data_IF_365247687240
#
_entry.id   IF_365247687240
#
_cell.length_a   1.000
_cell.length_b   1.000
_cell.length_c   1.000
_cell.angle_alpha   90.00
_cell.angle_beta   90.00
_cell.angle_gamma   90.00
#
_symmetry.space_group_name_H-M   'P 1'
#
loop_
_entity.id
_entity.type
_entity.pdbx_description
1 polymer ?
#
# COMPACT_ATOMS: atom_id res chain seq x y z
N UNK A 1 -1.12 -5.04 12.07
CA UNK A 1 -2.52 -4.46 12.14
C UNK A 1 -2.46 -2.81 11.75
N UNK A 2 -1.44 -2.04 12.04
CA UNK A 2 -1.91 -0.78 11.87
C UNK A 2 -1.38 -0.51 10.44
N UNK A 3 -0.72 -1.35 9.40
CA UNK A 3 -0.48 -0.93 7.83
C UNK A 3 -1.22 -1.63 7.17
N UNK A 4 -2.26 -2.53 7.90
CA UNK A 4 -3.81 -2.64 7.30
C UNK A 4 -4.87 -2.05 7.38
N UNK A 5 -4.85 -1.87 8.45
CA UNK A 5 -5.30 -0.25 8.85
C UNK A 5 -5.27 0.44 10.26
N UNK A 6 -4.92 1.44 10.06
CA UNK A 6 -4.54 2.54 11.20
C UNK A 6 -5.36 2.91 12.10
N UNK A 7 -6.71 2.81 11.39
CA UNK A 7 -7.99 3.35 12.47
C UNK A 7 -8.18 1.99 13.27
N UNK A 8 -7.72 1.00 13.30
CA UNK A 8 -8.25 -0.28 14.36
C UNK A 8 -8.13 0.52 15.70
N UNK A 9 -8.58 0.26 16.38
CA UNK A 9 -8.83 1.08 17.96
C UNK A 9 -8.00 0.00 18.76
N UNK A 10 -7.18 0.90 19.75
CA UNK A 10 -6.26 0.49 20.59
C UNK A 10 -6.34 -0.56 21.01
N UNK A 11 -8.16 -0.46 21.46
CA UNK A 11 -8.32 -2.09 22.25
C UNK A 11 -8.55 -3.43 21.68
N UNK A 12 -8.93 -3.40 20.37
CA UNK A 12 -9.08 -4.30 19.27
C UNK A 12 -7.42 -4.81 19.03
N UNK A 13 -6.59 -3.93 18.59
CA UNK A 13 -5.11 -3.90 18.57
C UNK A 13 -4.55 -5.13 19.90
N UNK A 14 -5.15 -4.76 20.98
CA UNK A 14 -4.67 -5.27 22.37
C UNK A 14 -5.39 -6.53 22.76
N UNK A 15 -6.63 -6.86 22.12
CA UNK A 15 -7.57 -7.93 21.81
C UNK A 15 -6.35 -9.07 21.23
N UNK A 16 -5.84 -8.53 20.11
CA UNK A 16 -5.35 -9.73 18.95
C UNK A 16 -3.67 -9.54 19.54
N UNK A 17 -3.25 -9.07 20.09
CA UNK A 17 -1.70 -9.66 20.72
C UNK A 17 -1.69 -9.55 22.57
N UNK A 18 -2.65 -9.86 23.16
CA UNK A 18 -2.82 -9.68 24.30
C UNK A 18 -2.03 -8.75 25.49
N UNK A 19 -2.54 -7.57 24.98
CA UNK A 19 -1.93 -6.52 25.66
C UNK A 19 -3.62 -5.86 26.23
N UNK A 20 -3.39 -4.70 26.97
CA UNK A 20 -4.24 -3.72 27.67
C UNK A 20 -4.44 -2.51 26.41
N UNK A 21 -5.51 -2.20 25.75
CA UNK A 21 -5.51 -0.93 25.17
C UNK A 21 -4.40 -0.07 25.34
N UNK A 22 -4.58 0.51 27.07
CA UNK A 22 -3.44 1.34 27.30
C UNK A 22 -1.78 0.87 26.71
N UNK A 23 -1.88 0.19 27.57
CA UNK A 23 -0.11 -0.71 26.92
C UNK A 23 0.02 -0.40 25.43
N UNK A 24 -0.93 -0.79 24.52
CA UNK A 24 -0.42 -0.86 22.44
C UNK A 24 -1.19 0.56 22.69
N UNK A 25 -1.54 1.54 22.98
CA UNK A 25 -1.37 3.42 23.26
C UNK A 25 -0.04 3.52 23.47
N UNK A 26 0.65 3.07 24.35
CA UNK A 26 2.23 3.47 24.57
C UNK A 26 2.97 3.04 23.81
N UNK A 27 2.79 1.73 23.34
CA UNK A 27 3.89 0.75 22.38
C UNK A 27 3.88 1.69 20.98
N UNK A 28 2.89 2.52 20.75
CA UNK A 28 2.26 3.03 19.61
C UNK A 28 3.53 4.19 19.46
N UNK A 29 3.20 4.48 20.67
CA UNK A 29 3.74 6.22 21.37
C UNK A 29 5.29 6.16 21.24
N UNK A 30 5.73 5.06 21.63
CA UNK A 30 7.12 4.54 21.92
C UNK A 30 7.74 4.22 20.75
N UNK A 31 7.16 3.43 19.74
CA UNK A 31 7.17 3.46 18.51
C UNK A 31 7.40 4.47 17.19
N UNK A 32 6.61 5.67 17.44
CA UNK A 32 6.57 6.70 17.20
C UNK A 32 7.26 7.66 17.32
N UNK A 33 7.79 7.96 18.65
CA UNK A 33 9.25 8.76 19.06
C UNK A 33 10.59 7.64 18.63
N UNK A 34 10.74 6.29 18.69
CA UNK A 34 11.67 5.84 17.80
C UNK A 34 12.13 5.91 16.53
N UNK A 35 10.69 6.65 15.94
CA UNK A 35 10.83 6.63 14.46
C UNK A 35 10.51 5.75 13.40
N UNK A 36 9.91 4.56 14.23
CA UNK A 36 9.35 3.10 13.55
C UNK A 36 8.53 3.13 12.70
N UNK A 37 7.56 3.98 13.20
CA UNK A 37 6.16 4.72 12.85
C UNK A 37 6.54 5.72 12.83
N UNK A 38 6.39 6.63 11.04
CA UNK A 38 7.16 8.11 10.75
C UNK A 38 5.56 8.61 10.74
N UNK A 39 4.52 7.94 10.24
CA UNK A 39 3.16 8.71 10.16
C UNK A 39 2.04 8.00 10.19
N UNK A 40 1.15 8.71 10.75
CA UNK A 40 -0.32 7.92 10.04
C UNK A 40 -1.00 8.27 8.39
N UNK A 41 -1.41 7.42 7.65
CA UNK A 41 -1.38 8.36 6.48
C UNK A 41 -2.83 7.25 5.82
N UNK A 42 -3.27 7.59 4.63
CA UNK A 42 -4.45 7.01 3.88
C UNK A 42 -3.92 7.20 2.75
N UNK A 43 -3.77 6.38 2.26
CA UNK A 43 -3.22 5.78 0.53
C UNK A 43 -5.15 6.07 -0.40
N UNK A 44 -4.65 6.44 -1.26
CA UNK A 44 -6.11 6.21 -2.48
C UNK A 44 -5.09 5.88 -3.61
N UNK A 45 -5.59 4.58 -4.52
CA UNK A 45 -4.69 4.09 -5.52
C UNK A 45 -5.21 4.63 -6.61
N UNK A 46 -4.11 5.51 -7.28
CA UNK A 46 -4.36 6.56 -8.54
C UNK A 46 -5.50 6.20 -9.27
N UNK A 47 -5.16 4.67 -10.15
CA UNK A 47 -6.83 4.74 -11.25
C UNK A 47 -8.13 5.29 -10.68
N UNK A 48 -8.01 5.23 -9.26
CA UNK A 48 -9.54 5.56 -8.59
C UNK A 48 -9.53 6.96 -9.07
N UNK A 49 -8.51 7.85 -8.94
CA UNK A 49 -8.87 9.29 -9.19
C UNK A 49 -8.31 9.32 -10.60
N UNK A 50 -8.52 8.92 -11.84
CA UNK A 50 -8.74 8.26 -13.47
C UNK A 50 -6.87 8.89 -13.72
N UNK A 51 -5.88 8.14 -12.49
CA UNK A 51 -4.34 8.00 -13.04
C UNK A 51 -4.02 6.69 -13.23
N UNK A 52 -3.06 6.55 -14.31
CA UNK A 52 -2.82 5.16 -14.48
C UNK A 52 -1.85 5.19 -13.53
N UNK A 53 -1.30 3.51 -13.76
CA UNK A 53 -0.07 3.10 -12.65
C UNK A 53 0.97 2.30 -13.55
N UNK A 54 2.35 2.25 -13.55
CA UNK A 54 3.13 1.35 -13.76
C UNK A 54 4.57 0.51 -12.99
N UNK A 55 4.31 -0.79 -13.03
CA UNK A 55 5.27 -0.82 -11.98
C UNK A 55 6.61 -1.66 -13.04
N UNK A 56 7.94 -1.37 -12.61
CA UNK A 56 8.34 -2.02 -13.32
C UNK A 56 10.15 -2.48 -12.25
N UNK A 57 10.75 -3.29 -12.95
CA UNK A 57 12.03 -3.25 -12.19
C UNK A 57 13.03 -3.11 -13.32
N UNK A 58 14.67 -2.89 -12.56
CA UNK A 58 15.87 -1.99 -13.60
C UNK A 58 16.40 -3.06 -13.27
N UNK A 59 17.48 -3.72 -13.67
CA UNK A 59 19.06 -4.16 -13.11
C UNK A 59 20.03 -2.59 -13.35
N UNK A 60 20.26 -2.10 -12.00
CA UNK A 60 21.11 -0.85 -11.89
C UNK A 60 20.73 -1.21 -10.21
N UNK A 61 22.32 -0.32 -10.26
CA UNK A 61 22.37 0.28 -8.67
C UNK A 61 22.73 1.84 -8.80
N UNK A 62 22.53 2.80 -9.66
CA UNK A 62 21.85 3.70 -9.80
C UNK A 62 20.16 4.21 -9.65
N UNK A 63 20.33 4.32 -8.05
CA UNK A 63 18.92 4.91 -7.68
C UNK A 63 18.19 6.15 -8.66
N UNK A 64 19.52 6.88 -8.05
CA UNK A 64 19.02 8.51 -8.48
C UNK A 64 18.71 8.54 -9.81
N UNK A 65 19.97 8.49 -10.73
CA UNK A 65 19.47 8.47 -12.35
C UNK A 65 18.21 7.55 -12.88
N UNK A 66 18.04 6.44 -12.51
CA UNK A 66 16.93 5.79 -12.37
C UNK A 66 15.53 6.83 -12.38
N UNK A 67 15.27 7.21 -10.84
CA UNK A 67 14.41 8.09 -10.41
C UNK A 67 14.63 9.41 -10.98
N UNK A 68 15.33 10.28 -11.72
CA UNK A 68 15.31 11.34 -12.54
C UNK A 68 14.77 10.47 -14.16
N UNK A 69 15.10 9.84 -14.86
CA UNK A 69 14.95 8.97 -15.89
C UNK A 69 13.17 9.03 -15.82
N UNK A 70 12.51 8.48 -14.41
CA UNK A 70 10.65 7.96 -14.59
C UNK A 70 10.17 9.18 -14.69
N UNK A 71 10.68 10.31 -13.68
CA UNK A 71 10.17 11.66 -13.35
C UNK A 71 9.95 12.48 -14.65
N UNK A 72 10.88 12.45 -15.65
CA UNK A 72 10.58 12.85 -17.08
C UNK A 72 8.90 12.31 -17.33
N UNK A 73 8.71 10.83 -17.37
CA UNK A 73 7.49 10.32 -17.73
C UNK A 73 6.20 10.31 -16.93
N UNK A 74 6.24 10.03 -15.63
CA UNK A 74 5.25 10.33 -14.08
C UNK A 74 6.24 10.41 -13.37
N UNK A 75 5.06 10.09 -12.43
CA UNK A 75 5.71 10.92 -10.64
C UNK A 75 5.64 9.39 -10.15
N UNK A 76 7.07 9.00 -9.78
CA UNK A 76 7.62 8.01 -8.60
C UNK A 76 6.88 8.29 -7.38
N UNK A 77 6.59 7.13 -7.15
CA UNK A 77 5.49 6.98 -5.70
C UNK A 77 6.20 5.89 -4.69
N UNK A 78 7.27 4.55 -5.30
CA UNK A 78 7.64 3.81 -5.19
C UNK A 78 9.38 3.51 -5.53
N UNK A 79 9.55 3.31 -4.97
CA UNK A 79 11.41 3.07 -5.52
C UNK A 79 12.46 2.30 -4.31
N UNK A 80 12.69 0.91 -4.74
CA UNK A 80 13.10 0.15 -3.75
C UNK A 80 14.44 -0.63 -4.17
N UNK A 81 15.70 -0.25 -3.89
CA UNK A 81 16.39 -1.08 -4.23
C UNK A 81 16.26 -2.63 -3.42
N UNK A 82 16.77 -3.32 -4.15
CA UNK A 82 16.48 -5.31 -4.22
C UNK A 82 17.28 -6.02 -4.48
N UNK A 83 17.61 -6.53 -3.26
CA UNK A 83 19.25 -7.62 -3.28
C UNK A 83 19.71 -8.22 -5.19
N UNK A 84 21.34 -8.27 -5.48
CA UNK A 84 21.18 -8.38 -6.81
C UNK A 84 21.35 -7.34 -8.30
N UNK A 85 21.54 -6.34 -7.30
CA UNK A 85 21.58 -4.61 -8.09
C UNK A 85 20.37 -4.44 -9.20
N UNK A 86 19.18 -4.21 -8.16
CA UNK A 86 17.55 -4.65 -8.91
C UNK A 86 17.02 -3.44 -8.22
N UNK A 87 16.32 -2.85 -9.00
CA UNK A 87 15.50 -1.38 -8.38
C UNK A 87 13.94 -2.11 -8.89
N UNK A 88 13.18 -2.07 -8.24
CA UNK A 88 11.96 -2.04 -8.35
C UNK A 88 11.55 -0.57 -7.87
N UNK A 89 10.29 -0.53 -9.08
CA UNK A 89 9.92 0.55 -9.20
C UNK A 89 8.31 1.03 -9.28
N UNK A 90 7.67 2.18 -8.96
CA UNK A 90 6.38 2.52 -9.49
C UNK A 90 5.88 3.77 -9.72
N UNK A 91 5.77 4.25 -10.97
CA UNK A 91 5.43 5.54 -11.15
C UNK A 91 3.90 5.69 -11.42
N UNK A 92 3.22 6.51 -11.52
CA UNK A 92 1.98 7.69 -11.56
C UNK A 92 1.93 8.18 -12.54
N UNK A 93 1.09 7.89 -13.82
CA UNK A 93 0.98 8.24 -15.04
C UNK A 93 -0.64 9.11 -15.40
N UNK A 94 -0.24 10.33 -15.81
CA UNK A 94 -1.60 10.94 -15.95
C UNK A 94 -2.80 10.04 -17.10
N UNK A 95 -2.24 9.67 -18.50
CA UNK A 95 -2.91 9.53 -19.10
C UNK A 95 -1.94 8.65 -20.32
N UNK A 96 -2.74 7.63 -20.82
CA UNK A 96 -1.93 6.89 -22.07
C UNK A 96 -1.03 6.10 -21.50
N UNK A 97 -1.55 5.18 -20.25
CA UNK A 97 -0.16 4.68 -19.95
C UNK A 97 0.49 3.33 -20.91
N UNK A 98 -0.05 2.99 -22.22
CA UNK A 98 0.69 2.26 -23.27
C UNK A 98 1.07 3.05 -23.47
N UNK A 99 1.26 4.02 -24.22
CA UNK A 99 2.01 5.30 -24.50
C UNK A 99 3.57 5.10 -23.59
N UNK A 100 3.30 5.89 -22.46
CA UNK A 100 3.91 6.14 -21.50
C UNK A 100 5.04 4.93 -21.04
N UNK A 101 4.23 3.62 -21.46
CA UNK A 101 4.83 2.40 -20.57
C UNK A 101 6.13 1.90 -21.89
N UNK A 102 5.53 2.40 -23.23
CA UNK A 102 6.81 2.21 -24.54
C UNK A 102 8.11 3.63 -24.28
N UNK A 103 7.24 4.49 -23.40
CA UNK A 103 8.24 5.79 -23.16
C UNK A 103 9.35 4.84 -22.00
N UNK A 104 8.89 4.27 -20.77
CA UNK A 104 9.98 4.01 -20.29
C UNK A 104 11.09 2.89 -20.73
N UNK A 105 10.36 2.12 -21.54
CA UNK A 105 10.92 1.24 -22.32
C UNK A 105 12.12 1.62 -23.11
N UNK A 106 12.12 2.22 -23.54
CA UNK A 106 13.23 3.48 -24.50
C UNK A 106 13.76 4.22 -23.56
N UNK A 107 13.70 4.67 -22.34
CA UNK A 107 14.07 5.47 -21.97
C UNK A 107 15.46 4.71 -20.83
N UNK A 108 14.73 3.34 -20.96
CA UNK A 108 15.59 2.65 -19.64
C UNK A 108 16.11 1.76 -19.98
N UNK A 109 17.20 0.82 -20.37
CA UNK A 109 17.82 0.28 -21.06
C UNK A 109 17.51 -1.36 -19.41
N UNK A 110 17.12 -2.77 -20.77
CA UNK A 110 17.07 -3.83 -19.35
C UNK A 110 15.48 -3.66 -19.05
N UNK A 111 15.07 -2.99 -19.27
CA UNK A 111 13.49 -2.34 -17.93
C UNK A 111 12.59 -3.58 -17.93
N UNK A 112 12.14 -4.18 -17.06
CA UNK A 112 11.01 -5.30 -17.26
C UNK A 112 9.71 -4.48 -16.33
N UNK A 113 8.80 -4.08 -17.06
CA UNK A 113 7.53 -3.76 -17.12
C UNK A 113 6.67 -5.19 -16.32
N UNK A 114 6.80 -5.10 -15.15
CA UNK A 114 5.76 -6.31 -14.09
C UNK A 114 4.28 -6.01 -14.04
N UNK A 115 4.12 -4.88 -14.36
CA UNK A 115 1.79 -4.79 -14.24
C UNK A 115 2.11 -3.22 -14.87
N UNK A 116 0.74 -3.06 -15.46
CA UNK A 116 -0.01 -1.94 -15.50
C UNK A 116 -1.31 -1.95 -14.68
N UNK A 117 -1.51 -0.47 -14.63
CA UNK A 117 -3.27 0.07 -14.33
C UNK A 117 -3.73 0.80 -15.31
N UNK A 118 -4.18 0.73 -15.82
CA UNK A 118 -4.92 1.96 -16.52
C UNK A 118 -6.50 1.97 -16.25
N UNK A 119 -6.25 3.35 -15.72
CA UNK A 119 -7.60 3.79 -15.08
C UNK A 119 -8.86 3.16 -15.70
N UNK A 120 -8.89 2.94 -16.72
CA UNK A 120 -10.58 2.84 -17.55
C UNK A 120 -10.87 1.33 -17.13
N UNK A 121 -9.52 0.36 -17.01
CA UNK A 121 -9.62 -1.10 -17.35
C UNK A 121 -9.66 -1.46 -15.24
N UNK A 122 -9.20 -0.82 -14.77
CA UNK A 122 -8.55 -1.03 -13.18
C UNK A 122 -9.93 -1.19 -12.22
N UNK A 123 -9.58 -2.58 -11.66
CA UNK A 123 -10.77 -2.67 -10.86
C UNK A 123 -10.36 -2.10 -9.32
N UNK A 124 -9.67 -0.67 -9.47
CA UNK A 124 -9.52 0.02 -8.31
C UNK A 124 -10.18 1.28 -8.04
N UNK A 125 -11.50 1.26 -9.13
CA UNK A 125 -12.53 2.51 -9.14
C UNK A 125 -13.13 2.30 -7.66
N UNK A 126 -13.44 3.77 -6.99
CA UNK A 126 -14.26 4.31 -6.39
C UNK A 126 -14.82 5.08 -6.78
N UNK A 127 -16.09 4.81 -6.63
CA UNK A 127 -17.42 5.87 -7.25
C UNK A 127 -17.66 7.11 -5.66
N UNK A 128 -16.48 7.85 -5.70
CA UNK A 128 -16.85 9.49 -4.86
C UNK A 128 -17.79 10.03 -5.23
N UNK A 129 -18.75 10.63 -4.35
CA UNK A 129 -19.50 11.66 -4.25
C UNK A 129 -18.94 12.56 -3.67
N UNK A 130 -19.21 14.26 -3.79
CA UNK A 130 -19.14 14.79 -3.43
C UNK A 130 -18.71 15.29 -1.92
N UNK A 131 -19.51 14.59 -1.55
CA UNK A 131 -19.27 14.41 0.22
C UNK A 131 -18.56 13.44 0.88
N UNK A 132 -18.30 12.13 -0.17
CA UNK A 132 -16.64 11.59 0.18
C UNK A 132 -15.73 12.40 0.30
N UNK A 133 -15.35 13.23 -0.79
CA UNK A 133 -14.11 13.63 -0.72
C UNK A 133 -13.94 14.86 0.00
N UNK A 134 -14.51 15.72 0.54
CA UNK A 134 -15.21 15.93 1.35
C UNK A 134 -14.49 15.36 2.96
N UNK A 135 -14.52 14.35 3.24
CA UNK A 135 -14.66 13.18 4.22
C UNK A 135 -12.54 13.44 3.83
N UNK A 136 -12.60 12.38 2.84
CA UNK A 136 -11.68 12.27 2.01
C UNK A 136 -10.16 13.35 2.72
N UNK A 137 -10.43 14.24 2.49
CA UNK A 137 -9.58 15.53 2.67
C UNK A 137 -9.29 15.50 3.93
N UNK A 138 -10.32 15.73 4.82
CA UNK A 138 -10.12 15.62 6.12
C UNK A 138 -9.11 14.34 6.94
N UNK A 139 -9.11 13.35 6.22
CA UNK A 139 -8.59 12.09 6.29
C UNK A 139 -7.40 12.17 6.01
N UNK A 140 -6.93 12.14 5.06
CA UNK A 140 -5.51 12.76 4.32
C UNK A 140 -4.81 13.26 5.38
N UNK A 141 -5.35 14.35 5.96
CA UNK A 141 -4.43 15.30 6.72
C UNK A 141 -4.71 14.74 8.27
N UNK A 142 -5.46 14.09 9.01
CA UNK A 142 -5.35 12.80 9.68
C UNK A 142 -6.84 11.56 9.94
N UNK A 143 -5.84 10.59 9.32
CA UNK A 143 -6.57 9.50 8.85
C UNK A 143 -7.09 8.73 10.06
N UNK A 144 -6.24 8.94 11.41
CA UNK A 144 -7.33 8.90 12.87
C UNK A 144 -8.49 10.24 13.39
N UNK A 145 -8.60 10.65 12.65
CA UNK A 145 -9.40 11.98 13.05
C UNK A 145 -11.10 11.28 13.72
N UNK A 146 -11.56 11.65 14.88
CA UNK A 146 -12.38 11.47 15.51
C UNK A 146 -13.30 12.05 14.74
N UNK A 147 -14.90 10.67 14.62
CA UNK A 147 -15.87 11.16 14.04
C UNK A 147 -16.60 12.35 14.50
N UNK A 148 -16.65 12.90 15.79
CA UNK A 148 -17.67 14.00 16.44
C UNK A 148 -16.81 15.09 15.66
N UNK A 149 -14.96 15.09 15.83
CA UNK A 149 -14.27 16.32 15.19
C UNK A 149 -14.55 16.71 13.48
N UNK A 150 -14.69 15.86 13.22
CA UNK A 150 -14.85 16.00 11.52
C UNK A 150 -16.35 16.14 11.40
N UNK A 151 -17.77 15.46 12.07
CA UNK A 151 -18.79 15.91 12.28
C UNK A 151 -19.11 17.55 12.19
N UNK A 152 -17.99 18.70 13.26
CA UNK A 152 -18.15 19.71 13.27
C UNK A 152 -17.22 20.68 12.44
N UNK A 153 -15.95 20.08 11.62
CA UNK A 153 -15.26 20.57 10.37
C UNK A 153 -16.32 20.60 9.66
N UNK A 154 -17.16 19.64 8.80
CA UNK A 154 -17.28 19.35 7.75
C UNK A 154 -18.47 20.07 7.97
N UNK A 155 -19.55 20.17 8.69
CA UNK A 155 -21.00 20.15 8.95
C UNK A 155 -21.77 18.92 8.21
N UNK A 156 -21.27 17.91 8.44
CA UNK A 156 -22.03 16.63 8.35
C UNK A 156 -22.35 15.69 9.46
N UNK A 157 -23.45 14.87 9.42
CA UNK A 157 -24.10 14.26 10.45
C UNK A 157 -22.99 13.34 10.92
N UNK A 158 -22.54 12.52 12.20
CA UNK A 158 -21.95 11.57 12.75
C UNK A 158 -22.20 10.36 11.97
N UNK A 159 -23.55 10.21 11.27
CA UNK A 159 -24.11 8.98 10.78
C UNK A 159 -23.30 9.10 9.11
N UNK A 160 -23.67 10.58 8.49
CA UNK A 160 -22.63 9.93 7.41
C UNK A 160 -21.38 10.12 7.22
N UNK A 161 -20.91 10.26 8.35
CA UNK A 161 -19.46 10.18 8.51
C UNK A 161 -18.81 8.43 8.56
N UNK A 162 -19.61 7.95 9.71
CA UNK A 162 -19.47 7.05 9.70
C UNK A 162 -19.44 5.83 8.44
N UNK A 163 -20.74 5.95 7.89
CA UNK A 163 -20.75 5.25 6.66
C UNK A 163 -19.73 5.20 5.65
N UNK A 164 -19.57 6.53 5.19
CA UNK A 164 -18.25 6.70 4.63
C UNK A 164 -17.44 6.43 5.03
N UNK A 165 -17.02 6.10 6.14
CA UNK A 165 -15.82 5.53 6.36
C UNK A 165 -15.48 4.06 6.44
N UNK A 166 -16.84 3.47 6.79
CA UNK A 166 -16.75 2.26 6.11
C UNK A 166 -17.31 1.62 5.00
N UNK A 167 -17.60 2.46 3.69
CA UNK A 167 -17.09 2.63 2.68
C UNK A 167 -15.70 2.45 2.08
N UNK A 168 -15.10 3.48 2.57
CA UNK A 168 -13.62 3.67 2.74
C UNK A 168 -12.85 2.16 2.90
N UNK A 169 -13.17 1.65 4.03
CA UNK A 169 -13.01 0.29 4.72
C UNK A 169 -13.08 -0.71 3.65
N UNK A 170 -13.91 -0.50 3.11
CA UNK A 170 -14.62 -2.10 2.67
C UNK A 170 -13.96 -1.46 0.48
N UNK A 171 -13.38 -0.50 0.54
CA UNK A 171 -13.22 -0.49 -0.86
C UNK A 171 -11.57 -0.52 -1.23
N UNK A 172 -11.17 -1.36 -2.28
CA UNK A 172 -9.83 -1.96 -1.99
C UNK A 172 -8.88 -0.65 -2.55
N UNK A 173 -9.42 0.33 -3.39
CA UNK A 173 -8.90 1.60 -3.65
C UNK A 173 -8.17 2.53 -2.77
N UNK A 174 -8.52 1.97 -1.54
CA UNK A 174 -8.78 3.08 -0.51
C UNK A 174 -7.94 2.54 0.60
N UNK A 175 -6.79 2.69 1.36
CA UNK A 175 -6.09 2.01 2.82
C UNK A 175 -5.70 2.96 3.84
N UNK A 176 -5.89 2.71 4.88
CA UNK A 176 -5.26 3.44 5.91
C UNK A 176 -4.54 2.51 6.44
N UNK A 177 -3.39 3.49 6.77
CA UNK A 177 -1.99 2.65 6.68
C UNK A 177 -1.07 3.51 7.31
N UNK A 178 -0.03 3.02 7.62
CA UNK A 178 1.12 3.81 8.28
C UNK A 178 2.21 4.16 7.65
N UNK A 179 3.12 5.01 7.50
CA UNK A 179 4.17 5.16 7.03
C UNK A 179 5.31 4.80 8.32
N UNK A 180 5.87 3.42 7.86
CA UNK A 180 7.30 3.49 8.71
C UNK A 180 8.66 2.67 8.10
N UNK A 181 9.61 2.74 9.37
CA UNK A 181 11.18 3.03 8.34
C UNK A 181 11.23 0.97 9.19
N UNK A 182 11.47 0.40 8.00
CA UNK A 182 11.74 -1.05 8.40
C UNK A 182 13.35 -1.12 8.98
N UNK A 183 13.78 -0.47 8.32
CA UNK A 183 15.35 -0.48 8.83
C UNK A 183 15.60 -0.38 10.58
N UNK A 184 14.66 0.53 10.98
CA UNK A 184 14.45 -0.07 12.43
C UNK A 184 13.53 -0.90 13.03
N UNK A 185 13.65 -2.01 12.48
CA UNK A 185 12.70 -3.31 12.86
C UNK A 185 13.50 -4.35 13.44
N UNK A 186 13.94 -4.55 14.26
CA UNK A 186 14.61 -5.88 14.42
C UNK A 186 13.71 -7.19 13.70
N UNK A 187 14.74 -8.27 13.03
CA UNK A 187 14.33 -9.56 12.56
C UNK A 187 13.26 -8.59 11.78
N UNK A 188 13.55 -8.19 10.79
CA UNK A 188 12.41 -7.86 9.49
C UNK A 188 13.24 -7.53 8.46
N UNK A 189 12.94 -9.07 7.44
CA UNK A 189 13.47 -9.21 6.08
C UNK A 189 12.09 -9.08 5.22
N UNK A 190 11.83 -8.29 4.86
CA UNK A 190 10.62 -7.39 4.15
C UNK A 190 11.28 -8.19 2.17
N UNK A 191 10.13 -8.63 1.99
CA UNK A 191 10.12 -9.52 0.36
C UNK A 191 9.19 -9.42 0.02
N UNK A 192 8.99 -9.38 -1.57
CA UNK A 192 7.42 -9.67 -2.60
C UNK A 192 7.53 -10.99 -3.29
N UNK A 193 6.50 -11.80 -3.22
CA UNK A 193 6.41 -12.29 -4.29
C UNK A 193 5.15 -11.85 -4.79
N UNK A 194 6.14 -11.91 -6.46
CA UNK A 194 5.00 -11.89 -7.69
C UNK A 194 4.75 -13.47 -8.17
N UNK A 195 3.00 -14.08 -8.20
CA UNK A 195 2.87 -15.16 -8.88
C UNK A 195 2.12 -15.31 -9.76
N UNK A 196 2.14 -15.39 -10.89
CA UNK A 196 0.81 -15.60 -11.98
C UNK A 196 -0.04 -16.75 -11.50
N UNK A 197 -0.96 -16.28 -11.41
CA UNK A 197 -1.66 -17.29 -11.57
C UNK A 197 -3.32 -17.79 -12.79
N UNK A 198 -2.86 -19.02 -12.98
CA UNK A 198 -3.82 -19.85 -14.00
C UNK A 198 -5.20 -19.79 -13.65
N UNK A 199 -5.77 -20.02 -12.39
CA UNK A 199 -6.98 -20.41 -12.15
C UNK A 199 -7.55 -19.19 -11.21
N UNK A 200 -8.80 -19.38 -10.24
CA UNK A 200 -8.91 -18.36 -9.61
C UNK A 200 -8.27 -17.36 -8.40
N UNK A 201 -7.28 -16.68 -8.78
CA UNK A 201 -6.97 -15.59 -7.92
C UNK A 201 -7.57 -15.44 -6.48
N UNK A 202 -8.73 -15.38 -6.74
CA UNK A 202 -9.32 -14.63 -5.06
C UNK A 202 -9.23 -15.99 -4.13
N UNK A 203 -9.35 -17.17 -4.66
CA UNK A 203 -9.43 -18.31 -3.78
C UNK A 203 -8.09 -18.78 -3.66
N UNK A 204 -7.13 -18.39 -4.30
CA UNK A 204 -5.62 -18.73 -3.96
C UNK A 204 -5.23 -18.01 -2.78
N UNK A 205 -5.77 -16.40 -3.53
CA UNK A 205 -5.38 -15.17 -2.51
C UNK A 205 -5.82 -15.81 -0.86
N UNK A 206 -7.62 -16.33 -0.67
CA UNK A 206 -7.61 -16.26 0.19
C UNK A 206 -6.74 -17.43 1.09
N UNK A 207 -6.80 -18.70 0.51
CA UNK A 207 -5.58 -19.21 0.93
C UNK A 207 -4.62 -19.48 1.41
N UNK A 208 -3.86 -18.53 0.53
CA UNK A 208 -2.57 -17.99 0.98
C UNK A 208 -3.12 -17.36 2.39
N UNK A 209 -4.03 -16.12 2.34
CA UNK A 209 -3.96 -15.65 3.67
C UNK A 209 -4.79 -16.07 4.68
N UNK A 210 -5.10 -17.00 4.48
CA UNK A 210 -5.36 -17.98 5.59
C UNK A 210 -3.93 -18.72 6.29
N UNK A 211 -3.11 -19.22 5.74
CA UNK A 211 -1.77 -19.67 5.91
C UNK A 211 -0.79 -18.94 6.31
N UNK A 212 -0.49 -18.17 5.50
CA UNK A 212 0.76 -17.19 5.82
C UNK A 212 0.53 -15.83 6.55
N UNK A 213 -0.92 -15.34 6.49
CA UNK A 213 -1.48 -14.35 6.82
C UNK A 213 -0.53 -13.47 8.21
N UNK A 214 -0.05 -13.87 9.05
CA UNK A 214 0.95 -13.36 9.65
C UNK A 214 1.61 -12.70 9.58
N UNK A 215 2.62 -13.33 8.48
CA UNK A 215 3.60 -12.95 7.36
C UNK A 215 3.40 -11.71 6.60
N UNK A 216 2.24 -11.12 6.65
CA UNK A 216 2.48 -10.04 5.44
C UNK A 216 2.30 -8.89 6.39
N UNK A 217 3.04 -7.96 5.70
CA UNK A 217 3.36 -6.56 5.83
C UNK A 217 2.40 -5.51 5.58
N UNK A 218 2.19 -5.62 3.90
CA UNK A 218 0.87 -5.45 3.67
C UNK A 218 -0.31 -6.16 3.01
N UNK A 219 -1.37 -5.51 2.67
CA UNK A 219 -2.16 -5.91 2.21
C UNK A 219 -1.86 -6.97 0.62
N UNK A 220 -2.00 -7.92 0.41
CA UNK A 220 -2.13 -8.38 -0.43
C UNK A 220 -2.58 -7.76 -2.07
N UNK A 221 -2.51 -7.99 -2.92
CA UNK A 221 -3.02 -7.65 -4.35
C UNK A 221 -3.33 -7.88 -5.77
N UNK A 222 -4.42 -8.28 -6.40
CA UNK A 222 -4.20 -9.14 -7.43
C UNK A 222 -4.67 -7.92 -8.43
N UNK A 223 -4.08 -8.53 -9.31
CA UNK A 223 -4.26 -7.54 -11.13
C UNK A 223 -4.03 -8.64 -12.24
N UNK A 224 -5.38 -8.91 -12.79
CA UNK A 224 -5.68 -9.69 -13.65
C UNK A 224 -4.87 -11.40 -13.15
N UNK A 225 -4.34 -11.58 -13.79
CA UNK A 225 -3.68 -13.16 -13.61
C UNK A 225 -2.51 -13.03 -12.24
N UNK A 226 -2.09 -12.12 -12.40
CA UNK A 226 -0.77 -10.86 -11.10
C UNK A 226 -1.07 -11.19 -9.55
N UNK A 227 -0.49 -12.00 -8.83
CA UNK A 227 -1.33 -11.94 -7.14
C UNK A 227 0.39 -11.68 -6.73
N UNK A 228 0.37 -10.21 -5.66
CA UNK A 228 1.63 -9.89 -5.32
C UNK A 228 1.53 -9.72 -4.06
N UNK A 229 2.36 -10.62 -3.07
CA UNK A 229 2.09 -10.91 -1.77
C UNK A 229 3.46 -9.64 -1.28
N UNK A 230 3.12 -8.74 -0.28
CA UNK A 230 3.73 -8.24 0.48
C UNK A 230 4.74 -9.17 2.10
N UNK A 231 5.76 -9.75 1.82
CA UNK A 231 5.98 -11.04 3.10
C UNK A 231 7.42 -10.54 4.13
N UNK A 232 6.69 -10.69 4.95
CA UNK A 232 8.10 -10.77 6.25
C UNK A 232 8.66 -11.52 6.68
N UNK A 233 9.43 -12.09 6.93
CA UNK A 233 10.40 -13.17 8.09
C UNK A 233 11.50 -12.30 9.04
N UNK A 234 11.97 -13.32 10.13
CA UNK A 234 12.56 -12.85 10.61
C UNK A 234 14.24 -13.56 10.11
N UNK A 235 14.30 -13.76 9.21
CA UNK A 235 15.84 -14.12 8.98
C UNK A 235 15.66 -14.24 7.16
N UNK A 236 16.51 -13.85 6.64
CA UNK A 236 16.31 -14.25 5.03
C UNK A 236 16.64 -16.05 4.70
N UNK A 237 17.00 -16.77 5.26
CA UNK A 237 16.62 -18.36 5.06
C UNK A 237 15.28 -18.61 5.28
N UNK A 238 14.40 -18.00 6.51
CA UNK A 238 12.87 -18.38 6.28
C UNK A 238 12.28 -17.65 5.56
N UNK A 239 12.61 -16.22 5.18
CA UNK A 239 11.95 -16.06 3.63
C UNK A 239 12.11 -16.60 2.74
N UNK A 240 13.62 -17.29 2.48
CA UNK A 240 13.88 -18.42 1.00
C UNK A 240 12.81 -19.57 1.00
N UNK A 241 12.32 -20.48 2.22
CA UNK A 241 11.74 -21.20 2.59
C UNK A 241 10.72 -21.16 2.41
N UNK A 242 9.84 -19.93 2.68
CA UNK A 242 8.23 -19.14 2.51
C UNK A 242 8.16 -18.93 1.01
N UNK A 243 9.23 -18.45 0.23
CA UNK A 243 8.92 -18.33 -1.24
C UNK A 243 9.12 -19.88 -2.07
N UNK A 244 9.35 -21.47 -1.60
CA UNK A 244 8.78 -22.73 -1.98
C UNK A 244 7.57 -23.30 -1.26
#
# INVERSE_FOLDING_TARGET
>A
ILTINCRTPDRQIGKKVGLSGVSVKSRISKMGRAGVIQNFTMKVEPPSLGYGIIYLVVPSDDEVGIVEKLKLIGEPFFVVPCLGDIIACGIVVEKDVKKKTELVKNLISNVRIVLTLDPTESEFRADLTKTDFKILDQLLKNPREKIDSMAKSTKLSTKTITRTIEKFEKNPAIQFTIIYDPRKLEKFVAFAVLAMVQNDVKKIKKEIEDEFGDHFWQVPFTAKELLVLFMYSDNIYNADVMRH
#
